data_IF_252523457833
#
_entry.id   IF_252523457833
#
_cell.length_a   1.000
_cell.length_b   1.000
_cell.length_c   1.000
_cell.angle_alpha   90.00
_cell.angle_beta   90.00
_cell.angle_gamma   90.00
#
_symmetry.space_group_name_H-M   'P 1'
#
loop_
_entity.id
_entity.type
_entity.pdbx_description
1 polymer ?
#
# COMPACT_ATOMS: atom_id res chain seq x y z
N UNK A 1 26.98 3.73 -15.34
CA UNK A 1 25.57 4.79 -16.48
C UNK A 1 24.61 3.87 -15.64
N UNK A 2 23.08 4.02 -15.62
CA UNK A 2 22.10 4.20 -14.47
C UNK A 2 21.36 3.75 -15.78
N UNK A 3 21.36 2.80 -16.70
CA UNK A 3 20.07 2.38 -17.53
C UNK A 3 18.79 2.39 -16.95
N UNK A 4 18.07 3.64 -16.76
CA UNK A 4 16.52 3.38 -16.76
C UNK A 4 15.71 4.23 -17.58
N UNK A 5 15.64 3.67 -18.92
CA UNK A 5 14.52 4.19 -19.45
C UNK A 5 13.67 3.79 -19.06
N UNK A 6 12.91 3.96 -17.89
CA UNK A 6 11.70 3.70 -17.06
C UNK A 6 10.90 5.28 -17.97
N UNK A 7 10.37 4.36 -18.96
CA UNK A 7 9.80 5.45 -20.37
C UNK A 7 8.71 5.80 -19.01
N UNK A 8 8.45 7.30 -19.17
CA UNK A 8 7.46 8.33 -18.52
C UNK A 8 5.98 7.88 -18.57
N UNK A 9 5.35 7.56 -17.54
CA UNK A 9 3.94 7.41 -17.76
C UNK A 9 3.04 7.69 -16.65
N UNK A 10 1.91 7.95 -16.81
CA UNK A 10 0.88 8.34 -16.12
C UNK A 10 0.68 6.99 -14.92
N UNK A 11 0.77 7.62 -13.36
CA UNK A 11 0.52 6.26 -12.92
C UNK A 11 -0.46 6.02 -12.43
N UNK A 12 -1.49 5.79 -13.06
CA UNK A 12 -2.69 5.65 -13.52
C UNK A 12 -2.73 4.45 -14.18
N UNK A 13 -2.20 4.81 -16.06
CA UNK A 13 -1.70 3.81 -16.26
C UNK A 13 -0.70 2.34 -15.88
N UNK A 14 0.34 3.05 -15.14
CA UNK A 14 1.37 2.04 -14.11
C UNK A 14 0.89 1.15 -13.66
N UNK A 15 -0.51 1.81 -12.81
CA UNK A 15 -1.55 1.19 -11.86
C UNK A 15 -1.85 -0.28 -12.35
N UNK A 16 -2.74 0.39 -13.78
CA UNK A 16 -3.91 -0.91 -14.78
C UNK A 16 -2.62 -1.74 -15.14
N UNK A 17 -1.41 -1.89 -15.81
CA UNK A 17 -0.44 -2.37 -16.32
C UNK A 17 0.06 -3.09 -15.71
N UNK A 18 0.62 -2.86 -14.07
CA UNK A 18 1.00 -3.37 -13.12
C UNK A 18 -0.61 -4.24 -12.10
N UNK A 19 -1.06 -3.65 -12.24
CA UNK A 19 -2.97 -4.32 -11.68
C UNK A 19 -2.86 -6.01 -12.08
N UNK A 20 -2.86 -6.16 -13.60
CA UNK A 20 -2.96 -7.12 -14.54
C UNK A 20 -2.31 -8.08 -14.24
N UNK A 21 -0.91 -7.67 -13.90
CA UNK A 21 0.06 -8.77 -13.18
C UNK A 21 -0.22 -9.42 -12.31
N UNK A 22 -0.96 -9.46 -11.36
CA UNK A 22 -1.76 -9.85 -10.19
C UNK A 22 -1.92 -11.47 -10.29
N UNK A 23 -1.42 -12.40 -9.81
CA UNK A 23 -2.62 -13.64 -10.05
C UNK A 23 -2.43 -14.69 -8.43
N UNK A 24 -2.56 -13.63 -7.32
CA UNK A 24 -2.53 -13.96 -6.08
C UNK A 24 -3.83 -14.76 -5.77
N UNK A 25 -4.17 -15.42 -5.60
CA UNK A 25 -5.64 -16.67 -4.87
C UNK A 25 -5.61 -16.41 -3.54
N UNK A 26 -6.39 -15.55 -2.56
CA UNK A 26 -6.73 -15.66 -0.68
C UNK A 26 -7.08 -16.97 -1.10
N UNK A 27 -7.61 -17.85 -1.21
CA UNK A 27 -7.95 -18.84 -0.60
C UNK A 27 -6.61 -20.47 -0.68
N UNK A 28 -5.59 -19.82 -1.84
CA UNK A 28 -4.98 -20.89 -1.96
C UNK A 28 -3.34 -20.00 -1.44
N UNK A 29 -3.22 -19.02 -1.43
CA UNK A 29 -2.33 -18.28 -0.69
C UNK A 29 -1.31 -18.21 -2.09
N UNK A 30 -1.27 -18.26 -3.13
CA UNK A 30 -0.67 -18.48 -4.05
C UNK A 30 -0.80 -17.66 -5.43
N UNK A 31 0.58 -17.46 -5.89
CA UNK A 31 0.55 -16.30 -7.10
C UNK A 31 1.30 -15.11 -6.40
N UNK A 32 1.46 -14.33 -7.79
CA UNK A 32 1.96 -13.22 -7.43
C UNK A 32 1.63 -11.51 -7.11
N UNK A 33 1.97 -11.34 -5.98
CA UNK A 33 1.45 -10.06 -5.59
C UNK A 33 2.35 -8.81 -6.15
N UNK A 34 1.63 -7.48 -6.05
CA UNK A 34 2.27 -6.16 -6.11
C UNK A 34 3.15 -5.87 -4.97
N UNK A 35 4.45 -5.27 -5.12
CA UNK A 35 5.19 -5.01 -3.74
C UNK A 35 5.62 -3.78 -3.94
N UNK A 36 5.56 -2.66 -2.71
CA UNK A 36 6.80 -1.50 -2.52
C UNK A 36 8.40 -2.30 -2.24
N UNK A 37 9.28 -1.65 -2.59
CA UNK A 37 10.67 -1.86 -2.24
C UNK A 37 10.93 -0.77 -1.44
N UNK A 38 11.69 -0.88 -0.08
CA UNK A 38 11.81 0.39 0.38
C UNK A 38 13.97 -0.26 0.50
N UNK A 39 15.12 0.69 0.95
CA UNK A 39 16.48 0.60 1.29
C UNK A 39 16.15 1.53 2.35
N UNK A 40 17.16 0.69 3.50
CA UNK A 40 17.50 1.25 4.64
C UNK A 40 19.32 0.80 4.90
N UNK A 41 19.88 1.23 5.73
CA UNK A 41 21.17 1.07 6.05
C UNK A 41 21.33 0.38 6.81
N UNK A 42 22.58 -0.90 6.77
CA UNK A 42 22.32 -2.28 7.29
C UNK A 42 22.19 -2.08 9.17
N UNK A 43 23.10 -0.85 9.54
CA UNK A 43 23.09 -0.62 10.91
C UNK A 43 21.14 -0.18 11.62
N UNK A 44 20.81 0.01 10.55
CA UNK A 44 19.60 0.41 11.08
C UNK A 44 18.30 -0.73 10.80
N UNK A 45 18.37 -1.63 10.35
CA UNK A 45 17.28 -2.85 10.01
C UNK A 45 16.72 -3.26 11.31
N UNK A 46 17.35 -3.80 12.21
CA UNK A 46 16.49 -4.15 12.96
C UNK A 46 15.71 -3.05 14.12
N UNK A 47 16.25 -2.18 14.06
CA UNK A 47 15.12 -0.69 14.16
C UNK A 47 13.91 -0.39 13.32
N UNK A 48 13.72 -0.68 12.13
CA UNK A 48 13.12 -0.67 11.09
C UNK A 48 12.13 -1.59 11.21
N UNK A 49 12.96 -2.88 11.21
CA UNK A 49 12.09 -4.34 11.59
C UNK A 49 10.93 -4.08 12.51
N UNK A 50 11.71 -3.85 13.69
CA UNK A 50 11.05 -3.62 14.95
C UNK A 50 9.37 -2.63 14.94
N UNK A 51 9.78 -1.34 13.89
CA UNK A 51 8.78 0.16 13.77
C UNK A 51 7.54 -0.78 12.73
N UNK A 52 8.23 -1.76 11.69
CA UNK A 52 7.17 -2.48 11.07
C UNK A 52 6.27 -3.48 11.27
N UNK A 53 7.09 -4.28 12.35
CA UNK A 53 6.43 -5.24 13.51
C UNK A 53 5.31 -4.49 13.65
N UNK A 54 5.55 -3.45 14.80
CA UNK A 54 4.55 -2.59 15.17
C UNK A 54 3.19 -1.43 14.40
N UNK A 55 3.81 -1.62 13.15
CA UNK A 55 2.70 -1.08 12.18
C UNK A 55 1.92 -2.03 11.66
N UNK A 56 2.33 -3.10 11.51
CA UNK A 56 1.37 -4.65 11.23
C UNK A 56 0.86 -4.87 12.10
N UNK A 57 0.92 -4.54 13.42
CA UNK A 57 0.16 -5.63 14.85
C UNK A 57 -0.41 -4.32 14.55
N UNK A 58 -0.58 -2.82 14.29
CA UNK A 58 -1.61 -1.79 14.46
C UNK A 58 -3.01 -2.16 13.53
N UNK A 59 -2.70 -2.90 12.45
CA UNK A 59 -3.44 -2.78 11.33
C UNK A 59 -3.11 -1.80 10.11
N UNK A 60 -2.09 -1.09 10.26
CA UNK A 60 -2.16 -0.27 9.81
C UNK A 60 -1.23 -0.31 8.40
N UNK A 61 -0.59 -1.41 8.11
CA UNK A 61 -0.20 -1.98 6.99
C UNK A 61 -1.36 -3.02 6.09
N UNK A 62 -1.29 -2.73 4.64
CA UNK A 62 -1.67 -3.62 3.69
C UNK A 62 -1.78 -5.23 3.99
N UNK A 63 -0.08 -5.37 4.41
CA UNK A 63 0.19 -7.38 4.74
C UNK A 63 0.83 -6.85 5.56
N UNK A 64 1.33 -8.65 6.33
CA UNK A 64 1.74 -8.44 7.49
C UNK A 64 3.27 -9.08 6.87
N UNK A 65 3.72 -9.35 5.89
CA UNK A 65 4.61 -10.23 4.99
C UNK A 65 5.50 -9.32 4.57
N UNK A 66 7.06 -9.47 4.55
CA UNK A 66 8.03 -8.90 3.90
C UNK A 66 8.75 -9.70 3.28
N UNK A 67 9.32 -9.48 2.23
CA UNK A 67 10.73 -10.24 1.60
C UNK A 67 12.03 -9.71 2.01
N UNK A 68 13.07 -9.47 2.88
CA UNK A 68 14.24 -8.68 2.60
C UNK A 68 15.68 -8.88 1.43
N UNK A 69 16.13 -8.39 1.15
CA UNK A 69 17.46 -8.65 0.46
C UNK A 69 18.56 -8.07 1.03
N UNK A 70 19.95 -8.64 0.19
CA UNK A 70 20.90 -8.00 1.28
C UNK A 70 21.81 -7.43 -0.23
N UNK A 71 22.95 -7.13 0.39
CA UNK A 71 23.45 -6.12 -0.80
C UNK A 71 23.91 -6.87 -1.73
N UNK A 72 24.09 -6.49 -3.00
CA UNK A 72 24.16 -7.35 -4.20
C UNK A 72 23.10 -7.89 -4.76
N UNK A 73 21.88 -7.76 -4.27
CA UNK A 73 21.06 -8.65 -4.83
C UNK A 73 20.25 -7.90 -5.77
N UNK A 74 19.63 -8.66 -6.68
CA UNK A 74 19.00 -7.48 -7.54
C UNK A 74 17.09 -7.93 -7.47
N UNK A 75 16.67 -6.94 -7.41
CA UNK A 75 15.04 -7.11 -7.59
C UNK A 75 14.48 -5.60 -8.43
N UNK A 76 14.02 -6.31 -9.45
CA UNK A 76 12.64 -5.85 -10.40
C UNK A 76 13.85 -4.42 -11.29
N UNK A 77 14.87 -5.12 -11.62
CA UNK A 77 15.87 -4.48 -12.23
C UNK A 77 16.81 -3.44 -11.20
N UNK A 78 16.62 -3.28 -10.09
CA UNK A 78 17.53 -2.75 -8.91
C UNK A 78 18.19 -3.28 -8.32
N UNK A 79 19.21 -3.43 -8.41
CA UNK A 79 20.66 -3.84 -7.53
C UNK A 79 20.74 -3.13 -6.01
N UNK A 80 20.66 -3.92 -4.37
CA UNK A 80 21.04 -3.49 -3.35
C UNK A 80 21.90 -2.57 -3.24
N UNK A 81 21.97 -1.74 -2.78
CA UNK A 81 23.44 -0.81 -2.95
C UNK A 81 24.47 -1.48 -1.24
N UNK A 82 25.67 -1.56 -1.93
CA UNK A 82 26.81 -1.55 -0.84
C UNK A 82 26.40 -0.97 0.69
N UNK A 83 26.77 -1.56 2.01
CA UNK A 83 26.26 -0.95 2.81
C UNK A 83 24.58 -1.23 3.28
N UNK A 84 23.38 -1.50 2.17
CA UNK A 84 21.81 -1.45 2.59
C UNK A 84 21.67 -2.94 2.60
N UNK A 85 20.56 -2.61 2.85
CA UNK A 85 19.49 -3.48 2.61
C UNK A 85 17.88 -3.61 2.13
N UNK A 86 17.51 -4.01 1.47
CA UNK A 86 16.09 -3.80 0.53
C UNK A 86 15.06 -4.99 1.85
N UNK A 87 13.88 -4.14 1.95
CA UNK A 87 13.10 -4.66 2.02
C UNK A 87 11.32 -4.64 1.35
N UNK A 88 10.64 -5.43 1.10
CA UNK A 88 9.92 -5.52 0.58
C UNK A 88 8.54 -5.63 0.94
N UNK A 89 7.58 -4.49 1.05
CA UNK A 89 6.16 -4.90 1.66
C UNK A 89 4.95 -4.99 0.27
N UNK A 90 3.98 -5.54 0.82
CA UNK A 90 2.75 -5.92 -0.59
C UNK A 90 2.02 -3.86 -0.39
N UNK A 91 1.49 -4.34 -1.57
CA UNK A 91 1.10 -2.91 -2.20
C UNK A 91 -0.54 -2.89 -1.83
N UNK A 92 -1.46 -2.10 -1.83
CA UNK A 92 -2.64 -1.99 -1.97
C UNK A 92 -3.22 -2.52 -3.39
N UNK A 93 -2.66 -2.33 -4.50
CA UNK A 93 -3.04 -2.59 -5.38
C UNK A 93 -2.85 -4.17 -5.65
N UNK A 94 -2.29 -5.00 -5.08
CA UNK A 94 -2.76 -6.32 -4.88
C UNK A 94 -4.15 -6.86 -4.78
N UNK A 95 -4.98 -5.94 -3.75
CA UNK A 95 -6.10 -5.96 -3.29
C UNK A 95 -7.00 -5.97 -4.69
N UNK A 96 -6.39 -4.58 -5.88
CA UNK A 96 -7.20 -4.25 -6.75
C UNK A 96 -6.59 -4.90 -7.84
N UNK A 97 -5.87 -6.03 -8.11
CA UNK A 97 -6.05 -6.78 -9.01
C UNK A 97 -6.88 -8.27 -8.24
N UNK A 98 -6.87 -8.65 -7.52
CA UNK A 98 -7.19 -9.73 -6.74
C UNK A 98 -8.80 -9.40 -7.06
N UNK A 99 -9.75 -8.48 -6.95
CA UNK A 99 -10.79 -8.05 -7.35
C UNK A 99 -10.86 -8.12 -9.00
N UNK A 100 -10.35 -7.65 -9.44
CA UNK A 100 -10.18 -7.41 -10.76
C UNK A 100 -10.37 -8.90 -11.37
N UNK A 101 -9.36 -9.92 -10.80
CA UNK A 101 -9.18 -11.13 -11.64
C UNK A 101 -10.51 -11.76 -10.55
N UNK A 102 -11.62 -11.69 -9.82
CA UNK A 102 -12.17 -12.14 -10.07
C UNK A 102 -13.72 -11.68 -10.50
N UNK A 103 -13.53 -10.71 -11.81
CA UNK A 103 -14.50 -10.18 -12.27
C UNK A 103 -15.14 -8.46 -11.95
N UNK A 104 -14.50 -8.39 -10.76
CA UNK A 104 -15.00 -6.72 -9.92
C UNK A 104 -13.93 -5.94 -11.06
N UNK A 105 -14.55 -4.82 -11.54
CA UNK A 105 -14.01 -3.83 -12.04
C UNK A 105 -13.56 -2.41 -11.19
N UNK A 106 -12.35 -2.18 -10.51
CA UNK A 106 -11.63 -1.68 -9.96
C UNK A 106 -11.34 -0.26 -10.34
N UNK A 107 -11.31 1.06 -10.11
CA UNK A 107 -11.10 1.89 -10.21
C UNK A 107 -10.17 3.21 -9.41
N UNK A 108 -8.97 2.74 -9.26
CA UNK A 108 -8.04 3.76 -8.14
C UNK A 108 -8.29 5.24 -8.49
N UNK A 109 -8.53 5.94 -7.67
CA UNK A 109 -8.84 7.09 -8.13
C UNK A 109 -7.37 7.89 -7.87
N UNK A 110 -7.10 7.94 -6.25
CA UNK A 110 -6.13 8.77 -5.57
C UNK A 110 -5.69 8.33 -4.20
N UNK A 111 -4.10 8.99 -4.06
CA UNK A 111 -3.15 8.87 -2.23
C UNK A 111 -4.06 9.77 -1.91
N UNK A 112 -3.86 9.75 -0.54
CA UNK A 112 -4.02 10.98 0.10
C UNK A 112 -3.62 11.03 2.04
N UNK A 113 -3.91 11.73 2.49
CA UNK A 113 -3.59 11.26 4.16
C UNK A 113 -4.93 11.72 5.15
N UNK A 114 -4.91 10.77 5.38
CA UNK A 114 -6.15 10.31 6.44
C UNK A 114 -6.34 10.76 8.17
N UNK A 115 -7.00 11.86 8.15
CA UNK A 115 -7.02 12.06 10.02
C UNK A 115 -7.83 10.97 10.38
N UNK A 116 -7.54 10.62 11.71
CA UNK A 116 -7.64 9.73 12.38
C UNK A 116 -7.66 9.84 13.87
N UNK A 117 -9.09 10.10 14.64
CA UNK A 117 -8.99 10.22 15.74
C UNK A 117 -9.66 9.41 16.58
N UNK A 118 -9.63 8.77 17.91
CA UNK A 118 -10.08 7.70 18.53
C UNK A 118 -10.19 6.91 18.30
N UNK A 119 -9.19 6.20 17.21
CA UNK A 119 -9.18 5.32 16.67
C UNK A 119 -10.56 5.15 15.05
N UNK A 120 -11.12 6.22 15.13
CA UNK A 120 -12.12 6.51 14.24
C UNK A 120 -11.45 7.49 12.96
N UNK A 121 -11.57 6.89 11.41
CA UNK A 121 -11.25 7.61 10.55
C UNK A 121 -12.16 8.71 10.50
N UNK A 122 -11.72 10.02 10.34
CA UNK A 122 -12.38 10.90 10.07
C UNK A 122 -12.91 11.86 8.57
N UNK A 123 -11.65 11.86 7.51
CA UNK A 123 -12.00 12.55 6.62
C UNK A 123 -10.35 12.15 6.17
N UNK A 124 -10.34 12.29 4.65
CA UNK A 124 -8.98 12.69 3.99
C UNK A 124 -9.01 14.04 3.90
N UNK A 125 -7.27 14.77 4.53
CA UNK A 125 -6.99 16.22 4.42
C UNK A 125 -6.30 16.24 3.66
N UNK A 126 -5.72 15.45 2.83
CA UNK A 126 -4.75 16.08 1.36
C UNK A 126 -5.13 14.29 0.67
N UNK A 127 -4.91 14.92 -1.19
CA UNK A 127 -5.00 13.88 -1.70
C UNK A 127 -4.41 14.46 -3.12
N UNK A 128 -4.42 13.76 -4.18
CA UNK A 128 -3.32 13.46 -5.11
C UNK A 128 -3.63 12.75 -5.98
N UNK A 129 -4.40 12.87 -6.87
CA UNK A 129 -5.27 11.94 -8.00
C UNK A 129 -3.98 11.68 -8.99
N UNK A 130 -4.25 9.67 -9.11
CA UNK A 130 -3.41 8.74 -10.02
C UNK A 130 -3.61 9.55 -11.65
N UNK A 131 -4.72 10.30 -12.16
CA UNK A 131 -5.35 10.36 -13.49
C UNK A 131 -3.89 11.63 -13.95
N UNK A 132 -3.75 12.65 -12.52
CA UNK A 132 -2.82 13.37 -13.41
C UNK A 132 -1.51 13.97 -12.71
N UNK A 133 -1.26 12.79 -12.47
CA UNK A 133 0.21 12.39 -11.95
C UNK A 133 1.07 10.87 -12.55
N UNK A 134 2.50 11.44 -12.48
CA UNK A 134 3.59 10.51 -12.70
C UNK A 134 4.13 9.80 -11.62
N UNK A 135 4.18 10.62 -10.99
CA UNK A 135 5.06 10.04 -9.34
C UNK A 135 3.70 9.44 -8.02
N UNK A 136 3.98 8.81 -7.34
CA UNK A 136 3.46 7.85 -6.54
C UNK A 136 2.82 9.00 -5.54
N UNK A 137 1.39 9.42 -5.42
CA UNK A 137 0.74 10.26 -4.57
C UNK A 137 1.53 10.00 -3.12
N UNK A 138 1.88 8.55 -2.48
CA UNK A 138 2.03 8.64 -1.15
C UNK A 138 3.65 8.64 -1.30
N UNK A 139 4.04 8.35 -1.70
CA UNK A 139 5.69 9.09 -1.48
C UNK A 139 5.88 10.50 -1.76
N UNK A 140 5.18 11.53 -2.76
CA UNK A 140 4.87 12.74 -1.95
C UNK A 140 3.96 13.10 -1.27
N UNK A 141 3.39 12.31 -0.53
CA UNK A 141 2.90 12.77 0.98
C UNK A 141 3.76 13.00 1.72
N UNK A 142 4.49 11.67 1.97
CA UNK A 142 5.08 10.91 2.36
C UNK A 142 6.52 11.89 3.00
N UNK A 143 7.37 12.47 1.92
CA UNK A 143 8.42 13.54 1.58
C UNK A 143 8.06 14.29 2.32
N UNK A 144 6.40 15.14 2.33
CA UNK A 144 6.36 16.29 2.85
C UNK A 144 6.32 16.69 4.46
N UNK A 145 6.26 15.00 5.15
CA UNK A 145 6.32 14.64 6.65
C UNK A 145 5.18 15.27 7.28
N UNK A 146 4.20 15.04 6.87
CA UNK A 146 2.78 15.06 6.96
C UNK A 146 1.86 14.40 7.75
N UNK A 147 2.45 12.86 7.98
CA UNK A 147 2.33 11.44 8.30
C UNK A 147 2.34 12.09 10.06
N UNK A 148 2.08 11.16 10.96
CA UNK A 148 1.77 11.28 12.24
C UNK A 148 1.67 9.70 12.72
N UNK A 149 1.97 8.51 11.57
CA UNK A 149 1.38 7.03 12.06
C UNK A 149 1.79 6.37 13.09
N UNK A 150 3.25 6.67 13.73
CA UNK A 150 3.97 6.57 15.38
C UNK A 150 2.97 7.21 16.13
N UNK A 151 2.37 8.30 16.13
CA UNK A 151 1.15 9.46 16.93
C UNK A 151 0.17 8.46 17.49
N UNK A 152 -0.29 7.96 16.12
CA UNK A 152 -1.49 7.03 15.74
C UNK A 152 -2.05 6.00 16.63
N UNK A 153 -0.54 5.27 16.55
CA UNK A 153 -0.47 4.04 17.34
C UNK A 153 -0.36 4.14 18.65
N UNK A 154 0.06 5.19 19.45
CA UNK A 154 0.31 5.40 20.91
C UNK A 154 -0.86 5.97 21.15
N UNK A 155 -1.72 6.56 20.33
CA UNK A 155 -2.76 7.60 21.23
C UNK A 155 -4.18 7.43 20.53
N UNK A 156 -4.07 6.45 19.85
CA UNK A 156 -5.36 6.45 18.84
C UNK A 156 -5.80 7.86 17.79
N UNK A 157 -4.70 8.68 17.61
CA UNK A 157 -5.20 9.96 16.69
C UNK A 157 -3.96 10.19 16.30
N UNK A 158 -3.42 10.91 15.03
CA UNK A 158 -3.25 11.34 13.84
C UNK A 158 -3.65 11.39 12.49
N UNK A 159 -2.20 11.04 11.37
CA UNK A 159 -2.46 10.95 10.19
C UNK A 159 -1.73 9.99 9.64
N UNK A 160 -2.27 8.96 8.88
CA UNK A 160 -2.00 8.12 8.00
C UNK A 160 -2.11 8.42 6.89
N UNK A 161 -1.14 7.50 5.78
CA UNK A 161 -1.45 7.35 4.09
C UNK A 161 -2.50 6.56 4.09
N UNK A 162 -3.59 6.82 2.62
CA UNK A 162 -4.18 5.67 2.85
C UNK A 162 -4.77 6.36 1.16
N UNK A 163 -5.47 5.14 0.07
CA UNK A 163 -5.90 5.38 -0.64
C UNK A 163 -6.97 4.90 -1.03
N UNK A 164 -7.92 5.67 -2.30
CA UNK A 164 -8.80 5.30 -2.40
C UNK A 164 -9.64 4.65 -3.33
N UNK A 165 -9.99 3.91 -4.08
CA UNK A 165 -10.86 3.44 -5.20
C UNK A 165 -12.20 3.27 -5.19
N UNK A 166 -12.80 2.85 -6.31
CA UNK A 166 -14.34 3.04 -6.41
C UNK A 166 -14.50 1.64 -7.10
N UNK A 167 -15.46 0.62 -6.94
CA UNK A 167 -15.89 -0.18 -7.33
C UNK A 167 -17.27 -0.15 -8.06
N UNK A 168 -18.57 -0.99 -8.68
CA UNK A 168 -19.68 -0.58 -8.71
C UNK A 168 -19.98 -1.00 -7.82
N UNK A 169 -21.24 -0.98 -7.21
CA UNK A 169 -22.34 -0.90 -6.00
C UNK A 169 -22.70 -2.61 -6.61
N UNK A 170 -23.25 -2.75 -7.93
CA UNK A 170 -23.67 -4.10 -8.27
C UNK A 170 -22.64 -5.38 -7.61
N UNK A 171 -21.75 -4.82 -7.38
CA UNK A 171 -20.81 -6.12 -6.95
C UNK A 171 -20.34 -6.04 -5.56
N UNK A 172 -21.43 -5.34 -4.63
CA UNK A 172 -21.33 -5.08 -3.26
C UNK A 172 -20.80 -6.53 -2.47
N UNK A 173 -21.41 -7.31 -2.16
CA UNK A 173 -21.53 -8.73 -2.10
C UNK A 173 -20.10 -9.61 -2.37
N UNK A 174 -20.01 -9.65 -3.56
CA UNK A 174 -18.60 -10.10 -3.78
C UNK A 174 -17.60 -9.47 -3.63
N UNK A 175 -17.64 -8.24 -3.54
CA UNK A 175 -16.64 -7.59 -2.90
C UNK A 175 -16.31 -7.65 -1.27
N UNK A 176 -17.81 -7.58 -0.52
CA UNK A 176 -17.44 -8.38 0.98
C UNK A 176 -16.83 -9.34 1.12
N UNK A 177 -17.07 -10.60 0.66
CA UNK A 177 -16.66 -12.13 0.31
C UNK A 177 -15.20 -11.81 0.20
N UNK A 178 -14.93 -11.14 -1.32
CA UNK A 178 -13.38 -11.36 -1.28
C UNK A 178 -12.75 -10.41 -0.23
N UNK A 179 -12.95 -9.56 -0.04
CA UNK A 179 -12.42 -9.02 1.12
C UNK A 179 -11.91 -9.60 2.84
N UNK A 180 -13.47 -10.32 2.50
CA UNK A 180 -13.40 -10.93 3.88
C UNK A 180 -12.01 -12.24 3.44
N UNK A 181 -11.42 -12.70 2.67
CA UNK A 181 -11.18 -14.05 2.13
C UNK A 181 -9.73 -13.19 2.47
N UNK A 182 -9.42 -11.69 1.82
CA UNK A 182 -7.78 -11.39 2.11
C UNK A 182 -7.61 -11.04 2.97
N UNK A 183 -8.30 -10.81 3.87
CA UNK A 183 -8.25 -10.67 5.59
C UNK A 183 -7.72 -12.12 6.15
N UNK A 184 -8.28 -13.12 5.66
CA UNK A 184 -7.86 -14.36 5.98
C UNK A 184 -6.47 -14.84 5.58
N UNK A 185 -6.27 -13.92 4.60
CA UNK A 185 -5.03 -14.38 4.15
C UNK A 185 -3.67 -13.97 4.17
N UNK A 186 -4.05 -12.61 5.05
CA UNK A 186 -3.02 -11.93 5.76
C UNK A 186 -2.79 -10.28 5.02
N UNK A 187 -4.19 -10.30 4.49
CA UNK A 187 -4.42 -8.73 3.89
C UNK A 187 -5.44 -8.05 5.33
N UNK A 188 -4.55 -6.70 5.80
CA UNK A 188 -5.35 -6.13 6.68
C UNK A 188 -5.97 -4.95 6.48
N UNK A 189 -4.93 -3.69 5.56
CA UNK A 189 -5.15 -2.65 5.30
C UNK A 189 -6.88 -2.06 5.27
N UNK A 190 -7.83 -2.93 5.08
CA UNK A 190 -8.63 -2.52 4.88
C UNK A 190 -9.56 -1.48 5.56
N UNK A 191 -9.46 0.18 5.23
CA UNK A 191 -10.13 1.32 6.42
C UNK A 191 -11.34 1.06 6.57
N UNK A 192 -12.18 1.09 5.52
CA UNK A 192 -13.40 1.63 5.56
C UNK A 192 -13.90 1.22 3.80
N UNK A 193 -15.20 0.38 3.94
CA UNK A 193 -16.08 0.11 2.66
C UNK A 193 -17.44 1.47 2.98
N UNK A 194 -17.30 2.01 2.16
CA UNK A 194 -17.90 3.24 1.80
C UNK A 194 -19.53 2.62 1.12
N UNK A 195 -20.38 3.14 1.80
CA UNK A 195 -22.16 2.64 1.40
C UNK A 195 -22.13 3.27 -0.21
N UNK A 196 -23.21 2.68 -0.64
CA UNK A 196 -23.22 2.72 -2.38
C UNK A 196 -24.06 4.53 -2.22
N UNK A 197 -23.31 5.06 -3.44
CA UNK A 197 -23.66 6.14 -4.13
C UNK A 197 -23.44 7.24 -2.68
N UNK A 198 -22.29 7.01 -1.57
CA UNK A 198 -22.68 7.76 -0.49
C UNK A 198 -20.94 8.19 -0.34
N UNK A 199 -20.60 9.31 0.29
CA UNK A 199 -19.39 9.85 -0.13
C UNK A 199 -18.62 8.83 1.20
N UNK A 200 -17.45 8.33 0.92
CA UNK A 200 -16.29 7.94 2.17
C UNK A 200 -15.50 8.64 2.85
N UNK A 201 -15.34 9.08 4.03
CA UNK A 201 -14.26 9.44 4.37
C UNK A 201 -14.16 11.09 3.98
N UNK A 202 -15.32 12.20 3.25
CA UNK A 202 -15.43 12.92 2.52
C UNK A 202 -14.71 13.06 1.26
N UNK A 203 -15.01 11.86 0.61
CA UNK A 203 -14.07 11.58 -0.82
C UNK A 203 -15.13 11.50 -1.80
N UNK A 204 -15.83 12.29 -2.82
CA UNK A 204 -17.02 11.53 -3.71
C UNK A 204 -16.90 10.81 -3.89
N UNK A 205 -17.97 9.89 -4.10
CA UNK A 205 -18.00 8.64 -5.17
C UNK A 205 -19.12 8.41 -6.26
N UNK A 206 -18.34 8.18 -7.44
CA UNK A 206 -18.89 8.49 -8.59
C UNK A 206 -20.61 7.65 -8.48
N UNK A 207 -21.25 7.77 -9.28
CA UNK A 207 -22.38 7.55 -9.60
C UNK A 207 -22.94 5.86 -9.53
N UNK A 208 -23.60 5.24 -9.25
CA UNK A 208 -23.65 3.75 -8.90
C UNK A 208 -22.29 2.80 -8.58
N UNK A 209 -21.39 3.24 -8.12
CA UNK A 209 -20.25 2.96 -7.17
C UNK A 209 -20.00 2.98 -5.64
N UNK A 210 -19.27 2.47 -4.60
CA UNK A 210 -18.87 2.46 -3.48
C UNK A 210 -17.58 3.29 -3.42
N UNK A 211 -16.88 3.86 -2.53
CA UNK A 211 -15.59 3.50 -2.18
C UNK A 211 -15.23 2.42 -1.36
N UNK A 212 -13.75 2.71 -1.68
CA UNK A 212 -12.79 1.70 -0.93
C UNK A 212 -11.48 2.09 -0.34
N UNK A 213 -11.43 2.35 0.76
CA UNK A 213 -10.07 3.14 1.21
C UNK A 213 -9.51 1.84 2.45
N UNK A 214 -8.44 1.80 1.80
CA UNK A 214 -7.19 1.16 2.32
C UNK A 214 -6.27 1.88 2.50
N UNK A 215 -5.58 1.39 4.18
CA UNK A 215 -4.14 1.71 4.46
C UNK A 215 -3.14 1.90 3.58
N UNK A 216 -2.32 3.07 3.10
CA UNK A 216 -0.92 3.17 2.62
C UNK A 216 -0.23 1.52 2.41
N UNK A 217 0.29 0.97 1.98
CA UNK A 217 1.49 0.10 2.37
C UNK A 217 2.72 0.83 2.48
N UNK A 218 2.63 2.30 2.44
CA UNK A 218 4.20 2.55 2.88
C UNK A 218 3.99 3.41 4.28
N UNK A 219 2.83 2.98 4.72
CA UNK A 219 2.59 3.67 6.50
C UNK A 219 3.64 2.95 6.99
N UNK A 220 4.55 1.51 6.96
CA UNK A 220 5.53 1.34 7.46
C UNK A 220 6.90 2.28 7.22
N UNK A 221 6.91 2.84 6.19
CA UNK A 221 8.25 3.35 5.39
C UNK A 221 8.05 4.92 6.30
N UNK A 222 6.71 5.22 6.43
CA UNK A 222 6.75 6.68 7.50
C UNK A 222 6.79 6.66 8.59
N UNK A 223 6.66 5.46 9.69
CA UNK A 223 6.75 5.34 10.91
C UNK A 223 8.26 5.24 10.66
N UNK A 224 8.84 4.71 10.04
CA UNK A 224 10.24 4.45 10.25
C UNK A 224 10.84 6.11 10.34
N UNK A 225 10.49 6.93 8.56
CA UNK A 225 10.60 8.08 8.46
C UNK A 225 10.39 9.37 9.70
N UNK A 226 9.33 9.16 10.19
CA UNK A 226 9.12 9.60 11.77
C UNK A 226 9.73 9.74 12.78
N UNK A 227 11.07 8.43 12.87
CA UNK A 227 11.83 7.86 13.61
C UNK A 227 12.98 8.78 13.70
N UNK A 228 13.28 8.98 12.25
CA UNK A 228 14.50 9.84 11.90
C UNK A 228 15.45 9.16 11.35
N UNK A 229 15.09 7.81 10.90
CA UNK A 229 15.67 6.64 10.15
C UNK A 229 15.42 6.93 9.16
N UNK A 230 16.92 7.05 8.10
CA UNK A 230 16.97 7.44 6.73
C UNK A 230 16.19 6.25 5.97
N UNK A 231 14.91 6.47 5.16
CA UNK A 231 14.40 5.39 4.50
C UNK A 231 14.19 5.96 3.12
N UNK A 232 15.01 4.68 1.64
CA UNK A 232 14.24 5.44 0.66
C UNK A 232 13.60 4.49 -0.16
N UNK A 233 12.20 4.99 0.00
CA UNK A 233 10.72 4.19 -0.70
C UNK A 233 11.09 3.92 -1.70
N UNK A 234 10.22 3.27 -3.26
CA UNK A 234 10.51 2.70 -4.22
C UNK A 234 8.67 2.31 -4.25
N UNK A 235 7.70 2.84 -4.39
CA UNK A 235 6.59 2.31 -4.56
C UNK A 235 6.03 1.66 -6.16
N UNK A 236 5.65 0.82 -5.79
CA UNK A 236 5.35 -0.26 -7.31
C UNK A 236 6.42 -0.53 -8.13
N UNK A 237 7.15 -1.65 -7.00
CA UNK A 237 8.46 -1.55 -7.80
C UNK A 237 8.45 -2.54 -8.46
N UNK A 238 7.67 -3.61 -8.12
CA UNK A 238 7.32 -4.87 -9.17
C UNK A 238 6.81 -5.64 -8.08
N UNK A 239 6.57 -7.22 -9.17
CA UNK A 239 5.85 -7.92 -9.03
C UNK A 239 6.57 -9.10 -8.40
N UNK A 240 6.46 -9.89 -7.57
CA UNK A 240 6.94 -11.29 -7.09
C UNK A 240 5.54 -12.73 -6.38
N UNK A 241 6.44 -13.52 -6.20
CA UNK A 241 5.02 -14.75 -5.37
C UNK A 241 4.97 -14.49 -4.28
N UNK A 242 3.89 -14.39 -3.45
CA UNK A 242 3.11 -14.52 -2.12
C UNK A 242 4.41 -15.28 -1.11
N UNK A 243 4.86 -16.33 -1.49
CA UNK A 243 5.16 -17.68 -1.00
C UNK A 243 6.43 -17.24 -0.28
N UNK A 244 7.29 -16.31 -1.69
CA UNK A 244 8.83 -15.76 -1.70
C UNK A 244 8.78 -15.04 -0.12
N UNK A 245 7.56 -14.39 0.65
CA UNK A 245 7.56 -13.63 1.38
C UNK A 245 7.77 -14.06 2.59
N UNK A 246 8.16 -13.49 3.81
CA UNK A 246 8.26 -13.93 5.16
C UNK A 246 6.63 -13.48 6.65
N UNK A 247 6.03 -13.62 6.89
CA UNK A 247 5.25 -12.80 7.94
C UNK A 247 6.22 -12.76 9.19
N UNK A 248 5.92 -11.03 9.02
CA UNK A 248 6.85 -10.46 10.23
C UNK A 248 6.60 -10.50 11.46
N UNK A 249 5.12 -10.97 11.93
CA UNK A 249 4.15 -10.84 12.85
C UNK A 249 3.55 -11.81 13.53
#
# INVERSE_FOLDING_TARGET
>A
MISTDEEMMFTNARIESIMYQVTFNPKTREGDIIVNLCLVDKKDLEETLEIFRQVMYSGLSVCSYVRMFDEGETFSGLEIPQGKTGIATACSITIDGVLLKHGIPVKPKFGGIVQVRDRVPLRFTDLISYDCTTIDPLEVLMSQELTSVREMMRTGSGKILANFREVPMSAKDDVDHLLNRLLTAGFYGILEVGEPNSPALGARVDRDHMGIIITGGTNPMAAVQESGIPIVTKAIKGVMEFHDMKKLV
#
